data_IF_291736140297
#
_entry.id   IF_291736140297
#
_cell.length_a   1.000
_cell.length_b   1.000
_cell.length_c   1.000
_cell.angle_alpha   90.00
_cell.angle_beta   90.00
_cell.angle_gamma   90.00
#
_symmetry.space_group_name_H-M   'P 1'
#
loop_
_entity.id
_entity.type
_entity.pdbx_description
1 polymer ?
#
# COMPACT_ATOMS: atom_id res chain seq x y z
N UNK A 1 -12.20 -43.63 51.62
CA UNK A 1 -13.17 -43.11 51.10
C UNK A 1 -13.20 -41.31 50.46
N UNK A 2 -13.33 -40.65 51.68
CA UNK A 2 -13.21 -38.91 51.42
C UNK A 2 -11.89 -39.18 50.34
N UNK A 3 -11.09 -39.63 50.36
CA UNK A 3 -9.83 -39.15 49.54
C UNK A 3 -10.17 -39.24 48.00
N UNK A 4 -10.94 -40.71 48.17
CA UNK A 4 -11.30 -41.19 46.49
C UNK A 4 -12.36 -39.52 45.53
N UNK A 5 -13.00 -39.20 46.38
CA UNK A 5 -14.06 -38.51 46.23
C UNK A 5 -13.90 -37.57 45.76
N UNK A 6 -12.63 -36.36 46.52
CA UNK A 6 -11.54 -35.78 46.26
C UNK A 6 -11.04 -35.68 45.28
N UNK A 7 -10.20 -36.63 45.02
CA UNK A 7 -9.42 -37.20 44.00
C UNK A 7 -10.45 -37.22 42.63
N UNK A 8 -11.52 -37.70 42.55
CA UNK A 8 -12.14 -37.80 41.22
C UNK A 8 -12.54 -36.45 40.88
N UNK A 9 -12.87 -35.47 42.20
CA UNK A 9 -13.62 -34.35 41.90
C UNK A 9 -12.54 -33.25 41.27
N UNK A 10 -11.33 -33.62 42.05
CA UNK A 10 -9.92 -32.86 41.48
C UNK A 10 -9.64 -33.39 40.05
N UNK A 11 -9.71 -34.60 39.53
CA UNK A 11 -9.56 -34.57 38.46
C UNK A 11 -10.57 -34.21 36.99
N UNK A 12 -11.92 -34.42 37.71
CA UNK A 12 -12.92 -34.07 37.00
C UNK A 12 -12.58 -32.37 36.69
N UNK A 13 -12.37 -31.41 37.61
CA UNK A 13 -12.21 -30.35 37.68
C UNK A 13 -11.07 -29.98 36.58
N UNK A 14 -9.64 -30.28 36.99
CA UNK A 14 -8.61 -30.85 35.99
C UNK A 14 -8.91 -30.77 34.79
N UNK A 15 -9.85 -31.64 34.08
CA UNK A 15 -10.08 -32.16 32.74
C UNK A 15 -10.92 -31.27 32.42
N UNK A 16 -11.86 -30.46 33.13
CA UNK A 16 -12.81 -29.41 32.56
C UNK A 16 -11.90 -28.69 32.12
N UNK A 17 -10.82 -28.17 32.86
CA UNK A 17 -10.15 -26.75 32.82
C UNK A 17 -9.17 -26.88 31.61
N UNK A 18 -8.94 -28.02 31.43
CA UNK A 18 -8.07 -28.82 30.52
C UNK A 18 -8.58 -28.22 28.61
N UNK A 19 -9.93 -28.44 29.28
CA UNK A 19 -11.11 -28.45 27.67
C UNK A 19 -11.08 -26.95 27.96
N UNK A 20 -11.73 -25.98 28.57
CA UNK A 20 -11.52 -24.79 28.63
C UNK A 20 -10.41 -24.42 28.16
N UNK A 21 -9.33 -24.44 28.25
CA UNK A 21 -8.16 -23.66 27.97
C UNK A 21 -7.98 -24.53 26.18
N UNK A 22 -8.23 -25.62 26.56
CA UNK A 22 -7.92 -25.79 24.71
C UNK A 22 -9.00 -25.05 23.77
N UNK A 23 -9.82 -24.66 24.23
CA UNK A 23 -11.35 -23.88 23.21
C UNK A 23 -10.69 -23.04 23.57
N UNK A 24 -10.28 -21.49 24.51
CA UNK A 24 -9.83 -20.31 24.58
C UNK A 24 -8.26 -21.08 23.72
N UNK A 25 -7.91 -21.38 23.53
CA UNK A 25 -6.31 -21.31 22.69
C UNK A 25 -6.93 -21.93 21.23
N UNK A 26 -7.79 -22.84 20.89
CA UNK A 26 -8.45 -22.53 19.45
C UNK A 26 -9.12 -21.14 19.09
N UNK A 27 -10.10 -20.58 19.98
CA UNK A 27 -10.49 -19.53 19.82
C UNK A 27 -9.50 -17.92 19.73
N UNK A 28 -7.94 -18.74 20.14
CA UNK A 28 -7.29 -17.31 20.07
C UNK A 28 -6.20 -17.62 18.82
N UNK A 29 -6.36 -18.90 18.32
CA UNK A 29 -5.37 -18.99 16.92
C UNK A 29 -6.62 -18.59 15.99
N UNK A 30 -8.08 -18.85 15.83
CA UNK A 30 -8.67 -18.27 14.70
C UNK A 30 -9.03 -16.94 14.92
N UNK A 31 -8.79 -16.25 16.16
CA UNK A 31 -8.71 -14.40 16.00
C UNK A 31 -7.26 -14.48 15.21
N UNK A 32 -6.37 -15.06 15.45
CA UNK A 32 -4.98 -15.17 14.91
C UNK A 32 -4.84 -14.61 13.41
N UNK A 33 -5.75 -15.87 13.14
CA UNK A 33 -5.75 -15.95 11.31
C UNK A 33 -6.45 -14.75 11.08
N UNK A 34 -7.63 -14.62 11.55
CA UNK A 34 -8.40 -13.41 11.17
C UNK A 34 -7.80 -12.49 10.92
N UNK A 35 -7.28 -12.20 12.22
CA UNK A 35 -6.43 -10.64 12.34
C UNK A 35 -5.31 -10.72 10.96
N UNK A 36 -4.31 -11.65 10.83
CA UNK A 36 -3.35 -12.04 9.75
C UNK A 36 -3.68 -11.73 8.73
N UNK A 37 -4.68 -12.84 8.16
CA UNK A 37 -5.81 -12.50 6.64
C UNK A 37 -6.59 -10.58 6.52
N UNK A 38 -6.81 -10.33 7.54
CA UNK A 38 -7.06 -8.83 7.88
C UNK A 38 -6.09 -7.75 6.96
N UNK A 39 -5.01 -7.95 7.72
CA UNK A 39 -3.88 -7.57 7.27
C UNK A 39 -2.69 -7.35 5.97
N UNK A 40 -2.79 -8.73 5.89
CA UNK A 40 -2.70 -9.46 3.91
C UNK A 40 -3.79 -8.41 3.35
N UNK A 41 -4.97 -8.45 3.34
CA UNK A 41 -6.08 -7.62 2.55
C UNK A 41 -5.59 -6.42 2.60
N UNK A 42 -5.57 -5.48 3.79
CA UNK A 42 -5.03 -4.03 3.91
C UNK A 42 -3.60 -3.94 3.23
N UNK A 43 -2.40 -4.83 3.11
CA UNK A 43 -1.55 -4.81 2.53
C UNK A 43 -1.70 -4.67 1.23
N UNK A 44 -2.65 -5.74 0.42
CA UNK A 44 -2.94 -5.84 -0.88
C UNK A 44 -3.61 -4.26 -0.92
N UNK A 45 -4.43 -4.13 -0.50
CA UNK A 45 -5.09 -2.70 -1.28
C UNK A 45 -4.19 -1.56 -1.06
N UNK A 46 -3.28 -1.66 -0.11
CA UNK A 46 -1.93 -0.52 0.23
C UNK A 46 -1.40 -0.24 -1.44
N UNK A 47 -1.11 -1.49 -1.74
CA UNK A 47 0.08 -1.75 -2.56
C UNK A 47 -0.96 -1.77 -4.11
N UNK A 48 -1.87 -1.83 -4.31
CA UNK A 48 -2.65 -1.16 -5.21
C UNK A 48 -2.85 0.15 -5.27
N UNK A 49 -3.44 0.84 -4.38
CA UNK A 49 -3.44 2.04 -4.34
C UNK A 49 -2.01 3.33 -4.21
N UNK A 50 -0.95 2.23 -3.76
CA UNK A 50 0.39 3.06 -3.71
C UNK A 50 0.58 3.10 -5.32
N UNK A 51 0.50 1.70 -5.84
CA UNK A 51 1.05 1.49 -7.45
C UNK A 51 0.71 2.86 -8.40
N UNK A 52 -0.78 3.01 -8.35
CA UNK A 52 -2.08 3.36 -9.03
C UNK A 52 -1.43 5.08 -8.57
N UNK A 53 -1.37 5.51 -7.57
CA UNK A 53 -0.30 6.91 -7.14
C UNK A 53 0.77 7.04 -7.88
N UNK A 54 1.81 6.11 -8.00
CA UNK A 54 3.00 6.53 -8.80
C UNK A 54 2.47 6.57 -10.14
N UNK A 55 1.46 5.59 -10.77
CA UNK A 55 1.31 5.60 -12.24
C UNK A 55 0.60 7.05 -12.50
N UNK A 56 -0.24 7.49 -11.37
CA UNK A 56 -0.49 8.90 -11.50
C UNK A 56 0.48 10.35 -11.52
N UNK A 57 1.87 10.12 -10.79
CA UNK A 57 2.29 11.01 -10.38
C UNK A 57 3.63 10.32 -12.04
N UNK A 58 3.87 9.41 -12.55
CA UNK A 58 4.87 9.47 -13.53
C UNK A 58 3.64 9.77 -14.73
N UNK A 59 2.66 9.83 -14.92
CA UNK A 59 1.92 10.81 -15.61
C UNK A 59 1.90 12.05 -15.95
N UNK A 60 1.90 12.33 -14.51
CA UNK A 60 1.74 14.21 -14.81
C UNK A 60 3.45 14.50 -14.83
N UNK A 61 4.26 14.07 -14.39
CA UNK A 61 5.86 14.05 -14.46
C UNK A 61 5.56 14.13 -16.27
N UNK A 62 5.01 13.39 -17.20
CA UNK A 62 5.01 13.28 -18.52
C UNK A 62 4.64 14.31 -19.20
N UNK A 63 3.73 14.37 -18.40
CA UNK A 63 2.76 16.08 -18.95
C UNK A 63 3.73 17.25 -18.86
N UNK A 64 3.83 17.36 -17.82
CA UNK A 64 5.00 18.52 -17.34
C UNK A 64 5.99 18.53 -18.53
N UNK A 65 6.99 17.21 -18.60
CA UNK A 65 8.21 17.22 -19.34
C UNK A 65 7.58 17.51 -21.13
N UNK A 66 6.48 17.25 -20.98
CA UNK A 66 5.60 17.37 -22.79
C UNK A 66 5.62 19.00 -23.06
N UNK A 67 4.68 19.92 -22.38
CA UNK A 67 4.66 20.76 -21.96
C UNK A 67 5.90 22.02 -21.52
N UNK A 68 7.06 21.36 -20.92
CA UNK A 68 8.14 22.04 -21.17
C UNK A 68 8.79 22.09 -22.35
N UNK A 69 8.79 21.33 -23.29
CA UNK A 69 9.31 20.71 -24.82
C UNK A 69 8.86 21.64 -25.42
N UNK A 70 7.38 21.55 -25.38
CA UNK A 70 6.39 22.63 -26.23
C UNK A 70 6.99 24.12 -26.24
N UNK A 71 7.11 24.28 -25.08
CA UNK A 71 7.48 25.68 -24.60
C UNK A 71 8.96 26.29 -25.52
N UNK A 72 9.53 25.21 -25.10
CA UNK A 72 10.89 25.55 -25.56
C UNK A 72 10.92 25.37 -26.95
N UNK A 73 10.56 24.59 -27.75
CA UNK A 73 10.00 24.96 -29.22
C UNK A 73 9.58 26.06 -29.49
N UNK A 74 8.73 26.64 -28.84
CA UNK A 74 7.88 27.72 -29.79
C UNK A 74 8.87 28.68 -29.22
N UNK A 75 9.63 28.90 -27.99
CA UNK A 75 10.50 30.31 -27.64
C UNK A 75 12.05 30.00 -28.79
N UNK A 76 11.96 28.43 -29.31
CA UNK A 76 12.94 28.50 -29.97
C UNK A 76 12.92 29.41 -31.56
N UNK A 77 11.39 28.83 -31.81
CA UNK A 77 11.15 29.36 -33.58
C UNK A 77 10.63 30.93 -32.86
N UNK A 78 10.60 31.41 -31.20
CA UNK A 78 10.33 32.96 -32.04
C UNK A 78 11.52 33.58 -32.03
N UNK A 79 12.88 33.03 -31.97
CA UNK A 79 13.91 33.21 -31.74
C UNK A 79 14.92 33.21 -32.75
N UNK A 80 14.03 32.04 -33.42
CA UNK A 80 14.80 31.53 -35.00
C UNK A 80 13.91 33.04 -35.86
N UNK A 81 12.87 33.21 -36.02
CA UNK A 81 12.00 34.25 -36.28
C UNK A 81 12.65 35.57 -36.39
N UNK A 82 12.71 35.75 -35.30
CA UNK A 82 13.66 37.23 -34.82
C UNK A 82 14.82 37.34 -35.31
N UNK A 83 15.81 36.30 -35.28
CA UNK A 83 17.11 36.44 -36.33
C UNK A 83 16.46 36.53 -37.66
N UNK A 84 15.62 36.05 -38.59
CA UNK A 84 15.35 35.78 -39.22
C UNK A 84 15.50 37.63 -40.12
N UNK A 85 14.88 38.51 -39.45
CA UNK A 85 13.92 39.74 -39.42
C UNK A 85 15.49 40.31 -39.30
N UNK A 86 16.15 40.21 -37.85
CA UNK A 86 17.46 41.08 -38.43
C UNK A 86 18.58 40.78 -39.13
N UNK A 87 18.71 39.58 -39.80
CA UNK A 87 19.45 39.17 -40.57
C UNK A 87 19.03 40.08 -42.16
N UNK A 88 17.65 40.29 -42.34
CA UNK A 88 17.26 40.51 -43.29
C UNK A 88 17.46 42.47 -43.43
N UNK A 89 17.74 43.01 -41.79
CA UNK A 89 17.44 44.03 -42.28
C UNK A 89 18.98 44.36 -41.90
N UNK A 90 19.84 43.57 -42.07
CA UNK A 90 21.29 43.53 -42.02
C UNK A 90 21.77 44.70 -42.90
N UNK A 91 23.17 45.31 -43.23
CA UNK A 91 23.49 46.00 -43.81
C UNK A 91 23.59 45.81 -45.12
N UNK A 92 23.44 46.08 -46.24
CA UNK A 92 23.33 45.79 -47.83
C UNK A 92 24.37 46.46 -47.95
#
# INVERSE_FOLDING_TARGET
QGQQGVSGQWLMNYQRFLTQLETAIGQQRQTLLWHQDNLRKARELWQQRYARLEGLRKLVQRYLLEARQAEDKREQKLLDEFAQRLSSLGPR
#
